data_IF_481070539117
#
_entry.id   IF_481070539117
#
_cell.length_a   1.000
_cell.length_b   1.000
_cell.length_c   1.000
_cell.angle_alpha   90.00
_cell.angle_beta   90.00
_cell.angle_gamma   90.00
#
_symmetry.space_group_name_H-M   'P 1'
#
loop_
_entity.id
_entity.type
_entity.pdbx_description
1 polymer ?
#
# COMPACT_ATOMS: atom_id res chain seq x y z
N UNK A 1 -9.12 13.49 -13.32
CA UNK A 1 -8.00 12.60 -12.50
C UNK A 1 -7.52 13.61 -11.51
N UNK A 2 -6.76 14.90 -11.76
CA UNK A 2 -6.67 15.88 -11.27
C UNK A 2 -7.53 16.58 -10.05
N UNK A 3 -8.91 16.65 -10.86
CA UNK A 3 -10.15 17.20 -10.15
C UNK A 3 -10.40 16.53 -9.11
N UNK A 4 -11.00 14.95 -9.23
CA UNK A 4 -11.05 13.77 -8.22
C UNK A 4 -10.07 14.10 -6.93
N UNK A 5 -8.98 14.34 -7.41
CA UNK A 5 -8.26 14.53 -6.30
C UNK A 5 -7.66 15.55 -5.30
N UNK A 6 -8.68 16.44 -5.77
CA UNK A 6 -8.96 17.71 -5.08
C UNK A 6 -10.21 17.67 -4.32
N UNK A 7 -11.12 17.32 -4.38
CA UNK A 7 -12.39 17.16 -4.37
C UNK A 7 -12.62 16.49 -3.02
N UNK A 8 -12.15 15.09 -3.20
CA UNK A 8 -12.05 13.64 -2.68
C UNK A 8 -11.24 12.85 -2.65
N UNK A 9 -10.13 13.16 -2.20
CA UNK A 9 -8.97 12.92 -2.22
C UNK A 9 -8.95 11.11 -1.64
N UNK A 10 -9.24 10.95 -0.05
CA UNK A 10 -9.91 9.71 0.24
C UNK A 10 -10.58 9.01 -0.39
N UNK A 11 -11.71 9.41 -0.91
CA UNK A 11 -12.42 8.20 -1.89
C UNK A 11 -12.08 7.84 -2.98
N UNK A 12 -11.17 8.84 -3.63
CA UNK A 12 -9.93 8.58 -4.84
C UNK A 12 -9.49 7.05 -4.77
N UNK A 13 -8.57 7.69 -3.52
CA UNK A 13 -7.75 6.61 -3.10
C UNK A 13 -8.58 5.48 -2.65
N UNK A 14 -9.13 5.42 -1.94
CA UNK A 14 -10.38 4.34 -1.81
C UNK A 14 -10.91 3.05 -3.01
N UNK A 15 -11.18 4.08 -4.21
CA UNK A 15 -11.72 3.89 -5.02
C UNK A 15 -10.80 3.07 -6.20
N UNK A 16 -9.50 3.37 -6.14
CA UNK A 16 -7.83 3.30 -7.00
C UNK A 16 -7.78 1.99 -5.99
N UNK A 17 -7.81 1.87 -4.69
CA UNK A 17 -7.65 0.81 -4.00
C UNK A 17 -8.69 -0.46 -4.50
N UNK A 18 -9.60 -0.03 -4.32
CA UNK A 18 -10.76 -1.50 -4.60
C UNK A 18 -10.54 -1.54 -5.85
N UNK A 19 -9.95 -0.98 -7.07
CA UNK A 19 -9.59 -1.69 -8.46
C UNK A 19 -8.58 -2.11 -8.61
N UNK A 20 -7.66 -2.37 -7.13
CA UNK A 20 -6.77 -3.25 -7.22
C UNK A 20 -5.08 -2.29 -7.97
N UNK A 21 -5.47 -1.04 -7.94
CA UNK A 21 -4.88 0.48 -8.28
C UNK A 21 -3.95 0.76 -7.14
N UNK A 22 -3.40 0.16 -6.38
CA UNK A 22 -2.93 0.51 -4.43
C UNK A 22 -2.04 1.18 -4.89
N UNK A 23 -0.98 1.35 -5.98
CA UNK A 23 0.40 2.11 -5.53
C UNK A 23 -0.61 3.87 -6.04
N UNK A 24 -1.48 3.96 -6.99
CA UNK A 24 -1.80 5.10 -7.29
C UNK A 24 -2.89 5.19 -6.66
N UNK A 25 -3.16 4.64 -5.50
CA UNK A 25 -3.96 5.01 -4.27
C UNK A 25 -3.39 5.42 -2.92
N UNK A 26 -1.59 4.68 -3.13
CA UNK A 26 -0.63 5.23 -2.09
C UNK A 26 -0.48 6.64 -2.76
N UNK A 27 0.20 6.99 -3.72
CA UNK A 27 0.51 8.93 -4.34
C UNK A 27 -0.59 9.46 -3.96
N UNK A 28 -1.97 9.52 -3.87
CA UNK A 28 -2.87 10.05 -3.63
C UNK A 28 -2.91 10.52 -1.95
N UNK A 29 -3.31 9.61 -0.93
CA UNK A 29 -2.86 9.57 0.02
C UNK A 29 -1.59 10.63 0.87
N UNK A 30 -0.61 9.96 -0.10
CA UNK A 30 0.54 10.63 0.24
C UNK A 30 1.13 12.15 -0.48
N UNK A 31 0.19 12.56 -1.80
CA UNK A 31 0.36 14.14 -2.09
C UNK A 31 -0.66 14.97 -1.26
N UNK A 32 -1.93 14.18 -1.03
CA UNK A 32 -2.72 14.59 -0.12
C UNK A 32 -2.76 14.86 1.36
N UNK A 33 -0.88 13.93 2.50
CA UNK A 33 -0.96 14.09 3.40
C UNK A 33 -2.44 13.54 3.92
N UNK A 34 -2.80 12.52 3.92
CA UNK A 34 -3.89 11.99 4.36
C UNK A 34 -3.66 11.35 5.70
N UNK A 35 -4.85 10.46 6.58
CA UNK A 35 -4.30 9.95 8.10
C UNK A 35 -3.50 9.07 7.85
N UNK A 36 -2.43 8.95 8.88
CA UNK A 36 -1.25 7.64 9.06
C UNK A 36 -2.25 6.08 8.66
N UNK A 37 -3.12 6.14 9.55
CA UNK A 37 -4.23 4.76 9.26
C UNK A 37 -4.36 4.45 7.82
N UNK A 38 -4.76 5.52 6.83
CA UNK A 38 -5.43 5.33 5.51
C UNK A 38 -3.64 4.57 5.07
N UNK A 39 -2.92 5.48 5.19
CA UNK A 39 -1.71 5.46 4.74
C UNK A 39 -0.88 4.19 5.14
N UNK A 40 -1.03 3.43 6.59
CA UNK A 40 -0.70 2.18 6.82
C UNK A 40 -1.54 1.06 5.95
N UNK A 41 -2.83 1.28 6.13
CA UNK A 41 -3.77 0.38 5.61
C UNK A 41 -3.33 0.50 4.10
N UNK A 42 -3.24 1.03 3.04
CA UNK A 42 -2.56 0.65 1.73
C UNK A 42 -1.59 0.25 1.74
N UNK A 43 -0.58 0.55 2.60
CA UNK A 43 1.15 0.13 2.12
C UNK A 43 0.91 -1.00 2.53
N UNK A 44 -0.15 -1.88 3.78
CA UNK A 44 -0.15 -3.20 4.01
C UNK A 44 -0.76 -3.86 2.69
N UNK A 45 -1.61 -3.36 1.92
CA UNK A 45 -2.00 -3.86 0.58
C UNK A 45 -0.99 -4.10 -0.16
N UNK A 46 -0.32 -2.91 -0.60
CA UNK A 46 0.64 -2.99 -1.23
C UNK A 46 1.66 -4.00 -1.15
N UNK A 47 1.89 -4.22 0.21
CA UNK A 47 2.89 -5.15 0.87
C UNK A 47 2.42 -6.23 0.30
N UNK A 48 1.21 -6.81 0.79
CA UNK A 48 0.69 -8.08 -0.06
C UNK A 48 0.71 -8.36 -1.91
N UNK A 49 0.23 -7.22 -2.25
CA UNK A 49 0.47 -7.39 -3.84
C UNK A 49 1.87 -7.55 -4.02
N UNK A 50 3.12 -6.64 -3.69
CA UNK A 50 3.98 -7.55 -3.74
C UNK A 50 4.55 -8.39 -3.21
N UNK A 51 4.41 -9.44 -1.95
CA UNK A 51 4.45 -10.61 -1.85
C UNK A 51 3.76 -12.07 -2.63
N UNK A 52 2.50 -11.22 -3.19
CA UNK A 52 1.96 -12.14 -3.71
C UNK A 52 2.30 -12.76 -5.52
N UNK A 53 3.02 -11.24 -6.23
CA UNK A 53 2.79 -11.46 -6.93
C UNK A 53 4.46 -11.98 -7.71
N UNK A 54 4.28 -12.38 -8.78
CA UNK A 54 5.55 -13.22 -9.55
C UNK A 54 6.65 -12.45 -9.59
N UNK A 55 7.89 -12.84 -8.92
CA UNK A 55 9.15 -12.36 -9.12
C UNK A 55 9.60 -11.36 -10.26
N UNK A 56 9.50 -12.44 -11.31
CA UNK A 56 9.68 -11.59 -12.99
C UNK A 56 8.91 -10.74 -13.32
N UNK A 57 7.84 -10.73 -12.31
CA UNK A 57 7.10 -9.36 -12.77
C UNK A 57 7.43 -8.00 -11.97
N UNK A 58 8.44 -8.34 -10.73
CA UNK A 58 8.67 -7.10 -9.92
C UNK A 58 8.14 -7.65 -8.42
N UNK A 59 7.57 -8.76 -8.30
CA UNK A 59 6.93 -9.02 -7.14
C UNK A 59 7.90 -9.41 -5.90
N UNK A 60 7.39 -10.65 -5.45
CA UNK A 60 7.95 -11.32 -4.44
C UNK A 60 8.71 -10.91 -2.81
N UNK A 61 9.34 -11.75 -2.28
CA UNK A 61 10.10 -11.47 -0.99
C UNK A 61 10.98 -10.12 -1.02
N UNK A 62 12.03 -10.11 -2.25
CA UNK A 62 13.14 -9.13 -2.10
C UNK A 62 12.61 -8.27 -2.84
N UNK A 63 11.26 -7.44 -3.28
CA UNK A 63 11.13 -6.60 -3.76
C UNK A 63 9.59 -6.12 -2.40
N UNK A 64 9.14 -6.83 -1.85
CA UNK A 64 8.70 -6.73 -0.39
C UNK A 64 9.66 -6.20 0.62
N UNK A 65 10.89 -6.95 0.89
CA UNK A 65 11.90 -6.03 1.70
C UNK A 65 12.72 -5.09 1.30
N UNK A 66 12.90 -4.97 0.07
CA UNK A 66 12.85 -3.17 -0.28
C UNK A 66 11.97 -2.09 -0.18
N UNK A 67 10.33 -2.70 -0.11
CA UNK A 67 9.34 -1.69 0.07
C UNK A 67 9.56 -1.27 1.60
N UNK A 68 9.50 -2.43 2.41
CA UNK A 68 9.47 -2.15 4.17
C UNK A 68 10.62 -1.24 4.53
N UNK A 69 12.18 -1.41 3.82
CA UNK A 69 13.63 -0.81 4.15
C UNK A 69 12.87 0.72 3.83
N UNK A 70 11.92 0.99 2.79
CA UNK A 70 12.03 2.69 1.82
C UNK A 70 11.48 3.13 3.20
N UNK A 71 10.82 2.80 4.48
CA UNK A 71 10.02 3.53 4.98
C UNK A 71 11.00 4.28 6.19
N UNK A 72 10.99 5.66 6.24
CA UNK A 72 11.94 6.57 6.97
C UNK A 72 11.63 6.48 8.24
N UNK A 73 10.33 5.99 9.21
CA UNK A 73 10.30 5.61 10.14
C UNK A 73 10.18 4.23 10.34
N UNK A 74 11.09 3.38 11.24
CA UNK A 74 11.12 1.89 12.13
C UNK A 74 9.72 2.23 12.09
N UNK A 75 8.66 3.02 13.31
CA UNK A 75 7.29 2.69 13.48
C UNK A 75 6.59 2.73 12.66
N UNK A 76 6.53 2.77 11.26
CA UNK A 76 5.45 1.98 10.09
C UNK A 76 5.96 1.15 9.34
N UNK A 77 7.38 0.60 9.56
CA UNK A 77 7.17 -0.94 8.70
C UNK A 77 6.29 -2.05 9.87
N UNK A 78 6.89 -2.12 11.07
CA UNK A 78 6.32 -3.21 11.37
C UNK A 78 4.42 -3.54 11.61
N UNK A 79 3.86 -2.10 11.76
CA UNK A 79 2.41 -2.04 11.59
C UNK A 79 1.97 -2.56 10.50
N UNK A 80 2.62 -1.87 9.00
CA UNK A 80 2.28 -2.75 8.04
C UNK A 80 2.38 -3.96 7.85
N UNK A 81 3.08 -4.20 8.40
CA UNK A 81 3.53 -5.81 7.80
C UNK A 81 2.75 -6.75 8.70
N UNK A 82 2.20 -6.52 10.19
CA UNK A 82 1.31 -7.08 10.79
C UNK A 82 -0.21 -7.03 9.96
N UNK A 83 -0.41 -5.80 9.46
CA UNK A 83 -1.50 -5.69 8.91
C UNK A 83 -1.86 -6.15 7.40
N UNK A 84 -0.71 -6.31 6.69
CA UNK A 84 -0.18 -7.22 5.79
C UNK A 84 -0.53 -8.57 5.83
N UNK A 85 -0.43 -9.05 6.78
CA UNK A 85 0.12 -10.88 7.81
C UNK A 85 -1.42 -11.33 7.63
N UNK A 86 -2.38 -10.22 7.95
CA UNK A 86 -3.82 -10.64 8.34
C UNK A 86 -4.80 -10.80 6.94
N UNK A 87 -4.05 -10.29 5.93
CA UNK A 87 -4.60 -10.04 4.36
C UNK A 87 -4.17 -11.16 3.48
N UNK A 88 -3.13 -11.50 4.20
CA UNK A 88 -2.32 -12.60 3.02
C UNK A 88 -3.38 -13.78 2.88
N UNK A 89 -3.75 -14.08 1.83
CA UNK A 89 -4.10 -15.58 1.51
C UNK A 89 -3.42 -16.48 2.17
N UNK A 90 -3.78 -17.47 3.12
CA UNK A 90 -3.34 -18.58 4.28
C UNK A 90 -2.23 -19.05 3.65
N UNK A 91 -1.43 -18.57 4.00
CA UNK A 91 0.10 -19.34 3.77
C UNK A 91 -0.18 -21.14 4.29
N UNK A 92 -0.96 -21.83 3.84
CA UNK A 92 -1.30 -22.97 3.55
C UNK A 92 -0.59 -23.71 2.71
#
# INVERSE_FOLDING_TARGET
VEADCKEDPEGLALRLAGKGAVSAALEVVESANLSIDLRRELRGRQLVELLTADPVSGGGPVEATRFLSSFHEANDALPVAMGAMQQLPNLR
#
